data_IF_361003465918
#
_entry.id   IF_361003465918
#
_cell.length_a   1.000
_cell.length_b   1.000
_cell.length_c   1.000
_cell.angle_alpha   90.00
_cell.angle_beta   90.00
_cell.angle_gamma   90.00
#
_symmetry.space_group_name_H-M   'P 1'
#
loop_
_entity.id
_entity.type
_entity.pdbx_description
1 polymer ?
#
# COMPACT_ATOMS: atom_id res chain seq x y z
N UNK A 1 -14.06 -2.33 5.21
CA UNK A 1 -14.11 -0.80 6.08
C UNK A 1 -13.32 -0.83 7.18
N UNK A 2 -12.21 -0.33 7.02
CA UNK A 2 -11.02 -0.37 8.34
C UNK A 2 -10.63 0.93 8.26
N UNK A 3 -11.41 1.91 7.78
CA UNK A 3 -10.63 3.73 8.34
C UNK A 3 -10.50 3.98 9.38
N UNK A 4 -9.49 4.52 9.78
CA UNK A 4 -9.33 5.11 11.28
C UNK A 4 -9.08 3.65 12.42
N UNK A 5 -8.94 2.28 11.88
CA UNK A 5 -8.67 1.46 12.70
C UNK A 5 -7.75 0.73 13.72
N UNK A 6 -7.65 0.66 14.78
CA UNK A 6 -6.88 0.41 15.94
C UNK A 6 -6.65 -0.91 15.57
N UNK A 7 -4.84 -1.43 14.57
CA UNK A 7 -4.68 -2.37 14.41
C UNK A 7 -3.35 -2.71 14.65
N UNK A 8 -2.55 -1.76 15.59
CA UNK A 8 -1.63 -1.69 16.57
C UNK A 8 -0.64 -3.04 17.20
N UNK A 9 -0.01 -3.54 16.38
CA UNK A 9 0.15 -5.04 17.13
C UNK A 9 -0.35 -6.35 16.63
N UNK A 10 -1.25 -6.06 15.23
CA UNK A 10 -2.33 -7.52 15.63
C UNK A 10 -1.51 -8.17 14.47
N UNK A 11 -1.69 -9.48 14.29
CA UNK A 11 -1.54 -10.39 13.35
C UNK A 11 -2.24 -10.18 12.37
N UNK A 12 -1.81 -10.05 10.96
CA UNK A 12 -2.86 -10.16 10.05
C UNK A 12 -1.99 -10.78 8.62
N UNK A 13 -1.38 -12.01 9.71
CA UNK A 13 -0.38 -12.87 8.97
C UNK A 13 -1.42 -13.29 7.45
N UNK A 14 -0.65 -13.43 6.47
CA UNK A 14 -2.02 -14.04 5.02
C UNK A 14 -3.19 -13.37 5.16
N UNK A 15 -3.65 -12.32 5.87
CA UNK A 15 -4.86 -11.37 5.64
C UNK A 15 -5.06 -11.19 3.86
N UNK A 16 -6.24 -11.54 3.79
CA UNK A 16 -6.65 -10.37 2.60
C UNK A 16 -7.36 -8.97 2.64
N UNK A 17 -6.62 -8.21 2.18
CA UNK A 17 -6.98 -6.91 2.70
C UNK A 17 -7.00 -5.97 0.90
N UNK A 18 -7.37 -6.94 -0.10
CA UNK A 18 -7.16 -6.37 -1.28
C UNK A 18 -8.28 -5.20 -1.32
N UNK A 19 -8.00 -4.38 -1.68
CA UNK A 19 -8.93 -2.89 -2.41
C UNK A 19 -10.10 -2.31 -0.82
N UNK A 20 -8.63 -2.79 0.59
CA UNK A 20 -9.08 -2.17 1.61
C UNK A 20 -9.54 -0.95 1.99
N UNK A 21 -10.39 -0.13 2.56
CA UNK A 21 -10.03 1.51 2.98
C UNK A 21 -9.37 1.20 4.50
N UNK A 22 -8.39 1.39 4.32
CA UNK A 22 -7.30 1.69 5.78
C UNK A 22 -6.79 3.16 5.80
N UNK A 23 -7.15 3.83 5.53
CA UNK A 23 -7.60 5.41 5.33
C UNK A 23 -7.19 5.76 6.78
N UNK A 24 -5.94 6.35 7.39
CA UNK A 24 -6.01 6.68 8.89
C UNK A 24 -5.47 5.30 9.72
N UNK A 25 -5.95 4.38 9.12
CA UNK A 25 -5.48 3.38 10.05
C UNK A 25 -4.47 3.03 11.17
N UNK A 26 -4.40 2.83 12.19
CA UNK A 26 -2.84 2.33 13.05
C UNK A 26 -2.71 0.80 12.96
N UNK A 27 -1.83 0.79 11.74
CA UNK A 27 -0.84 -0.60 11.68
C UNK A 27 0.35 -0.63 12.29
N UNK A 28 0.59 0.12 12.98
CA UNK A 28 2.41 -0.04 14.02
C UNK A 28 2.77 -1.09 14.83
N UNK A 29 3.46 -1.78 14.46
CA UNK A 29 3.80 -3.14 14.48
C UNK A 29 3.07 -4.02 14.26
N UNK A 30 1.99 -4.07 13.65
CA UNK A 30 1.21 -5.13 13.06
C UNK A 30 2.33 -6.36 12.11
N UNK A 31 2.18 -7.37 12.07
CA UNK A 31 2.55 -8.69 11.40
C UNK A 31 1.46 -8.88 10.55
N UNK A 32 2.13 -8.48 8.87
CA UNK A 32 1.53 -7.85 7.71
C UNK A 32 2.41 -9.13 6.91
N UNK A 33 3.26 -10.34 7.29
CA UNK A 33 2.95 -11.42 6.78
C UNK A 33 2.34 -12.18 5.64
N UNK A 34 2.36 -12.07 4.60
CA UNK A 34 1.70 -12.34 3.25
C UNK A 34 0.82 -12.43 3.19
N UNK A 35 0.62 -10.69 3.95
CA UNK A 35 -0.82 -10.01 3.36
C UNK A 35 -0.83 -9.28 2.02
N UNK A 36 -2.56 -9.33 1.77
CA UNK A 36 -2.37 -8.71 0.42
C UNK A 36 -3.08 -7.59 0.54
N UNK A 37 -2.06 -6.07 -0.12
CA UNK A 37 -2.83 -5.43 0.16
C UNK A 37 -2.90 -4.34 -1.43
N UNK A 38 -2.74 -5.18 -2.09
CA UNK A 38 -3.02 -4.74 -3.51
C UNK A 38 -4.42 -3.91 -3.80
N UNK A 39 -4.23 -2.82 -4.36
CA UNK A 39 -5.00 -1.62 -4.49
C UNK A 39 -5.66 -0.93 -3.08
N UNK A 40 -5.10 -1.37 -1.96
CA UNK A 40 -5.67 -0.54 -0.42
C UNK A 40 -5.78 0.43 -0.45
N UNK A 41 -6.28 1.28 0.02
CA UNK A 41 -6.16 2.83 0.45
C UNK A 41 -5.25 2.93 1.72
N UNK A 42 -4.69 3.08 1.68
CA UNK A 42 -3.10 3.59 2.66
C UNK A 42 -3.09 5.16 3.34
N UNK A 43 -4.07 5.96 2.52
CA UNK A 43 -3.80 7.33 3.01
C UNK A 43 -3.78 7.61 4.19
N UNK A 44 -3.05 8.45 4.74
CA UNK A 44 -2.46 8.44 6.32
C UNK A 44 -2.44 7.35 7.53
N UNK A 45 -2.60 6.47 6.51
CA UNK A 45 -2.04 4.83 7.78
C UNK A 45 -1.21 5.34 8.42
N UNK A 46 -0.80 4.53 9.13
CA UNK A 46 0.60 4.27 9.94
C UNK A 46 1.16 3.15 10.09
N UNK A 47 2.03 2.34 9.43
CA UNK A 47 2.70 1.35 9.27
C UNK A 47 3.85 1.51 10.02
N UNK A 48 4.54 2.12 10.75
CA UNK A 48 5.47 2.18 11.60
C UNK A 48 5.93 0.80 11.98
N UNK A 49 7.25 -0.04 12.13
CA UNK A 49 7.61 -0.61 12.81
C UNK A 49 6.78 -1.87 12.19
N UNK A 50 5.88 -2.08 10.97
CA UNK A 50 5.43 -3.12 10.86
C UNK A 50 6.22 -4.19 10.22
N UNK A 51 6.05 -4.91 10.22
CA UNK A 51 6.66 -6.03 9.82
C UNK A 51 6.30 -6.98 8.47
N UNK A 52 6.74 -7.65 7.78
CA UNK A 52 6.51 -8.60 6.60
C UNK A 52 5.47 -8.10 5.34
N UNK A 53 5.47 -6.64 5.76
CA UNK A 53 5.07 -6.13 4.71
C UNK A 53 5.41 -6.11 3.19
N UNK A 54 5.10 -6.51 2.08
CA UNK A 54 5.82 -6.84 1.01
C UNK A 54 4.97 -5.25 0.02
N UNK A 55 5.79 -4.62 -0.94
CA UNK A 55 5.23 -3.42 -1.68
C UNK A 55 3.60 -4.15 -2.37
N UNK A 56 2.80 -3.26 -1.84
CA UNK A 56 1.26 -3.17 -2.10
C UNK A 56 1.65 -2.32 -3.50
N UNK A 57 1.35 -3.38 -4.59
CA UNK A 57 1.01 -3.11 -5.78
C UNK A 57 -0.49 -2.21 -6.07
N UNK A 58 -0.24 -1.06 -7.01
CA UNK A 58 -1.69 -0.71 -6.97
C UNK A 58 -2.46 0.20 -5.63
N UNK A 59 -1.52 -0.05 -4.63
CA UNK A 59 -2.01 0.55 -3.40
C UNK A 59 -1.91 2.17 -3.43
N UNK A 60 -2.96 3.08 -2.91
CA UNK A 60 -3.01 4.22 -2.89
C UNK A 60 -2.32 5.02 -1.50
N UNK A 61 -1.53 5.82 -1.57
CA UNK A 61 -1.22 6.45 -0.60
C UNK A 61 -0.76 8.17 -0.62
N UNK A 62 -0.51 8.35 0.62
CA UNK A 62 0.02 10.36 0.53
C UNK A 62 0.93 10.41 1.62
N UNK A 63 1.04 11.82 1.55
CA UNK A 63 2.45 12.35 2.24
C UNK A 63 2.17 11.81 3.85
N UNK A 64 1.28 11.80 4.44
CA UNK A 64 0.66 11.36 5.65
C UNK A 64 1.12 9.93 6.26
N UNK A 65 0.85 8.97 4.95
CA UNK A 65 1.33 7.66 5.46
C UNK A 65 2.53 7.89 6.03
N UNK A 66 2.53 6.58 7.02
CA UNK A 66 3.78 6.36 7.44
C UNK A 66 4.54 5.01 7.31
N UNK A 67 4.98 5.15 6.44
CA UNK A 67 5.69 3.73 6.26
C UNK A 67 6.81 3.34 7.04
N UNK A 68 7.03 1.31 7.04
CA UNK A 68 8.30 0.97 7.31
C UNK A 68 9.56 1.61 6.89
N UNK A 69 10.62 1.46 7.77
CA UNK A 69 11.74 2.23 7.35
C UNK A 69 12.63 1.80 6.34
N UNK A 70 12.32 0.43 6.21
CA UNK A 70 12.82 -0.22 4.73
C UNK A 70 11.98 -0.30 3.71
N UNK A 71 10.86 0.06 3.71
CA UNK A 71 10.05 0.46 2.64
C UNK A 71 10.23 1.77 2.30
N UNK A 72 10.24 2.42 3.37
CA UNK A 72 10.07 4.29 3.28
C UNK A 72 10.56 4.72 1.58
N UNK A 73 11.70 4.38 1.58
CA UNK A 73 12.63 4.99 -0.08
C UNK A 73 11.80 3.96 -1.12
N UNK A 74 11.94 2.75 -0.82
CA UNK A 74 11.54 2.19 -2.06
C UNK A 74 10.00 2.21 -2.50
N UNK A 75 8.88 2.79 -1.92
CA UNK A 75 7.60 2.71 -1.90
C UNK A 75 7.42 4.40 -3.08
N UNK A 76 8.63 5.39 -2.49
CA UNK A 76 8.55 6.74 -2.76
C UNK A 76 9.00 6.31 -4.67
N UNK A 77 10.13 5.75 -4.66
CA UNK A 77 10.58 5.28 -5.97
C UNK A 77 10.12 4.42 -6.90
N UNK A 78 8.78 3.46 -6.64
CA UNK A 78 7.82 2.53 -7.07
C UNK A 78 6.98 3.02 -7.22
N UNK A 79 6.29 4.20 -6.60
CA UNK A 79 5.31 5.03 -6.68
C UNK A 79 5.10 5.92 -8.07
N UNK A 80 3.75 6.33 -8.49
CA UNK A 80 3.40 7.72 -9.80
C UNK A 80 2.81 8.45 -8.70
N UNK A 81 2.36 9.58 -9.30
CA UNK A 81 1.83 10.76 -8.76
C UNK A 81 0.61 10.80 -9.35
N UNK A 82 -0.42 10.62 -8.51
CA UNK A 82 -2.05 10.90 -9.55
C UNK A 82 -2.45 11.86 -9.43
N UNK A 83 -1.94 12.77 -8.22
CA UNK A 83 -2.66 14.27 -7.70
C UNK A 83 -1.76 14.60 -6.51
N UNK A 84 -1.33 15.98 -6.52
CA UNK A 84 -0.66 16.52 -6.25
C UNK A 84 -0.74 15.90 -4.56
N UNK A 85 0.13 15.30 -3.83
CA UNK A 85 0.64 14.40 -3.16
C UNK A 85 -0.38 13.13 -2.25
N UNK A 86 -0.95 12.45 -3.81
CA UNK A 86 -1.30 11.56 -3.71
C UNK A 86 -0.69 10.67 -5.24
N UNK A 87 -0.54 9.51 -4.62
CA UNK A 87 0.31 8.25 -5.21
C UNK A 87 -0.17 7.28 -5.14
N UNK A 88 0.50 6.34 -6.28
CA UNK A 88 -0.03 5.14 -6.49
C UNK A 88 1.08 4.03 -6.38
N UNK A 89 1.27 3.08 -5.75
CA UNK A 89 2.55 1.99 -5.88
C UNK A 89 2.35 1.30 -7.84
N UNK A 90 3.22 1.59 -8.30
CA UNK A 90 3.01 0.64 -9.60
C UNK A 90 2.93 -0.38 -9.35
N UNK A 91 1.78 -0.90 -10.17
CA UNK A 91 1.26 -2.31 -10.38
C UNK A 91 2.75 -3.41 -11.15
N UNK A 92 2.73 -4.18 -10.71
CA UNK A 92 3.00 -5.01 -12.00
C UNK A 92 2.22 -5.15 -13.16
N UNK A 93 2.32 -4.28 -14.02
CA UNK A 93 1.96 -4.30 -15.24
C UNK A 93 2.33 -5.62 -15.84
N UNK A 94 1.46 -6.31 -15.77
CA UNK A 94 1.31 -7.26 -17.17
C UNK A 94 1.34 -6.02 -18.02
N UNK A 95 2.23 -5.89 -19.29
CA UNK A 95 2.20 -5.09 -20.31
C UNK A 95 0.84 -5.93 -21.05
N UNK A 96 -0.22 -5.02 -21.45
CA UNK A 96 -1.14 -5.32 -22.16
C UNK A 96 -0.70 -5.51 -23.52
N UNK A 97 -0.67 -6.59 -23.87
CA UNK A 97 -0.05 -7.01 -25.09
C UNK A 97 -1.41 -6.08 -26.13
N UNK A 98 -2.05 -5.46 -25.68
CA UNK A 98 -2.93 -4.36 -26.94
C UNK A 98 -2.47 -3.35 -27.66
N UNK A 99 -1.41 -2.94 -27.64
CA UNK A 99 -0.52 -1.94 -28.42
C UNK A 99 -0.93 -2.22 -29.67
N UNK A 100 -2.29 -2.30 -29.94
CA UNK A 100 -2.57 -1.96 -31.36
C UNK A 100 -2.49 -0.81 -32.26
N UNK A 101 -0.92 -1.38 -32.63
CA UNK A 101 -0.21 -0.80 -33.74
C UNK A 101 -1.65 -0.36 -35.15
N UNK A 102 -2.21 0.80 -35.30
CA UNK A 102 -2.50 0.89 -36.56
C UNK A 102 -1.68 2.32 -36.85
N UNK A 103 -0.54 1.91 -37.64
CA UNK A 103 -0.50 2.32 -38.93
C UNK A 103 -0.27 1.52 -40.25
#
# INVERSE_FOLDING_TARGET
>A
DLTDAKLGGADLTSADLTDAKLGGADLTSADLTDAKLGGADLGGANLKDAVGLRLPAGAIWNRETRWPTNLATTVVEQSEELAPGVYRVRGEETPDRSGSVRV
#
